data_IF_190805209756
#
_entry.id   IF_190805209756
#
_cell.length_a   1.000
_cell.length_b   1.000
_cell.length_c   1.000
_cell.angle_alpha   90.00
_cell.angle_beta   90.00
_cell.angle_gamma   90.00
#
_symmetry.space_group_name_H-M   'P 1'
#
loop_
_entity.id
_entity.type
_entity.pdbx_description
1 polymer ?
#
# COMPACT_ATOMS: atom_id res chain seq x y z
N UNK A 1 -19.41 24.34 -39.20
CA UNK A 1 -20.50 23.44 -39.34
C UNK A 1 -20.47 22.16 -40.00
N UNK A 2 -21.15 21.15 -39.54
CA UNK A 2 -21.28 19.65 -40.18
C UNK A 2 -20.24 18.95 -38.53
N UNK A 3 -20.96 17.72 -38.39
CA UNK A 3 -21.99 17.23 -38.40
C UNK A 3 -22.44 15.79 -37.71
N UNK A 4 -23.24 15.85 -36.58
CA UNK A 4 -22.99 14.26 -35.45
C UNK A 4 -23.90 13.69 -36.34
N UNK A 5 -23.23 12.44 -35.83
CA UNK A 5 -24.23 10.96 -35.56
C UNK A 5 -23.58 10.05 -34.70
N UNK A 6 -24.47 10.06 -33.23
CA UNK A 6 -24.40 8.78 -32.58
C UNK A 6 -24.90 7.97 -33.60
N UNK A 7 -24.85 6.72 -33.77
CA UNK A 7 -25.42 4.90 -33.55
C UNK A 7 -25.06 4.18 -32.41
N UNK A 8 -25.58 3.64 -31.65
CA UNK A 8 -25.87 2.89 -30.54
C UNK A 8 -26.50 1.68 -31.19
N UNK A 9 -25.80 0.32 -31.27
CA UNK A 9 -26.79 -0.76 -31.40
C UNK A 9 -25.94 -2.26 -30.38
N UNK A 10 -26.40 -2.49 -29.85
CA UNK A 10 -26.01 -3.74 -28.94
C UNK A 10 -26.52 -4.63 -29.66
N UNK A 11 -25.50 -5.69 -29.55
CA UNK A 11 -25.32 -7.02 -30.49
C UNK A 11 -25.64 -7.86 -29.36
N UNK A 12 -27.01 -8.45 -29.40
CA UNK A 12 -27.43 -9.46 -28.77
C UNK A 12 -26.92 -10.78 -28.53
N UNK A 13 -26.56 -11.58 -28.12
CA UNK A 13 -25.95 -13.09 -28.47
C UNK A 13 -27.41 -13.71 -28.79
N UNK A 14 -27.51 -14.33 -30.05
CA UNK A 14 -28.43 -15.06 -29.92
C UNK A 14 -28.04 -16.42 -30.80
N UNK A 15 -28.19 -17.59 -29.84
CA UNK A 15 -27.67 -19.00 -30.52
C UNK A 15 -29.02 -19.95 -31.32
N UNK A 16 -28.55 -20.31 -31.93
CA UNK A 16 -29.58 -21.32 -32.74
C UNK A 16 -28.81 -21.88 -33.98
N UNK A 17 -28.47 -22.76 -33.86
CA UNK A 17 -28.16 -23.71 -35.18
C UNK A 17 -28.23 -23.57 -36.87
N UNK A 18 -27.75 -23.46 -37.73
CA UNK A 18 -27.80 -25.15 -38.38
C UNK A 18 -27.27 -24.73 -39.57
N UNK A 19 -26.50 -25.60 -40.17
CA UNK A 19 -26.14 -26.63 -41.46
C UNK A 19 -26.06 -25.36 -42.78
N UNK A 20 -24.77 -25.23 -43.01
CA UNK A 20 -24.14 -25.90 -44.34
C UNK A 20 -22.42 -26.19 -44.78
N UNK A 21 -22.20 -26.76 -44.87
CA UNK A 21 -20.72 -27.45 -45.26
C UNK A 21 -20.20 -25.86 -45.82
N UNK A 22 -19.44 -25.53 -45.75
CA UNK A 22 -18.37 -24.38 -47.15
C UNK A 22 -16.76 -25.29 -46.43
N UNK A 23 -16.08 -25.84 -46.86
CA UNK A 23 -14.69 -26.02 -46.52
C UNK A 23 -14.18 -24.82 -47.14
N UNK A 24 -13.55 -23.73 -46.63
CA UNK A 24 -12.33 -22.82 -46.38
C UNK A 24 -11.13 -22.77 -45.66
N UNK A 25 -10.43 -22.92 -46.50
CA UNK A 25 -8.37 -23.67 -46.05
C UNK A 25 -8.40 -22.05 -45.57
N UNK A 26 -8.70 -21.86 -44.17
CA UNK A 26 -7.49 -20.64 -43.76
C UNK A 26 -6.43 -20.84 -44.28
N UNK A 27 -5.74 -19.25 -44.55
CA UNK A 27 -4.22 -19.23 -44.45
C UNK A 27 -3.93 -19.50 -43.02
N UNK A 28 -2.46 -20.10 -42.61
CA UNK A 28 -2.04 -19.86 -41.12
C UNK A 28 -1.54 -18.90 -40.76
N UNK A 29 -2.49 -18.38 -39.90
CA UNK A 29 -2.07 -17.23 -39.32
C UNK A 29 -0.84 -17.46 -38.58
N UNK A 30 -0.02 -16.51 -38.68
CA UNK A 30 1.44 -16.53 -38.25
C UNK A 30 1.15 -16.25 -36.85
N UNK A 31 1.25 -17.40 -35.99
CA UNK A 31 1.01 -17.13 -34.66
C UNK A 31 2.41 -15.98 -33.66
N UNK A 32 2.23 -14.90 -34.22
CA UNK A 32 3.24 -13.52 -33.47
C UNK A 32 3.74 -13.92 -32.08
N UNK A 33 4.46 -14.72 -31.68
CA UNK A 33 5.10 -14.94 -30.98
C UNK A 33 5.48 -13.59 -29.98
N UNK A 34 4.49 -12.85 -28.97
CA UNK A 34 5.44 -11.37 -28.26
C UNK A 34 6.34 -12.34 -27.25
N UNK A 35 7.61 -12.61 -27.16
CA UNK A 35 8.25 -12.96 -26.06
C UNK A 35 7.82 -12.06 -25.23
N UNK A 36 7.56 -12.38 -23.86
CA UNK A 36 7.78 -11.29 -22.58
C UNK A 36 8.79 -10.72 -23.07
N UNK A 37 9.40 -9.47 -22.71
CA UNK A 37 10.64 -9.04 -22.15
C UNK A 37 10.99 -9.48 -20.73
N UNK A 38 12.49 -10.15 -20.48
CA UNK A 38 12.53 -10.59 -19.53
C UNK A 38 12.75 -9.37 -18.35
N UNK A 39 12.05 -9.69 -17.32
CA UNK A 39 11.79 -8.43 -16.57
C UNK A 39 12.92 -8.69 -15.41
N UNK A 40 14.42 -7.97 -15.55
CA UNK A 40 15.38 -8.14 -14.81
C UNK A 40 14.74 -7.88 -13.48
N UNK A 41 15.01 -8.77 -12.05
CA UNK A 41 14.93 -8.45 -11.02
C UNK A 41 16.07 -7.40 -10.02
N UNK A 42 16.35 -6.65 -9.91
CA UNK A 42 17.51 -6.06 -9.31
C UNK A 42 17.10 -6.38 -7.77
N UNK A 43 17.42 -7.65 -6.91
CA UNK A 43 17.60 -7.61 -5.40
C UNK A 43 18.61 -6.82 -5.40
N UNK A 44 18.48 -6.47 -4.26
CA UNK A 44 19.43 -5.97 -2.87
C UNK A 44 19.98 -7.05 -1.88
N UNK A 45 21.33 -7.81 -2.49
CA UNK A 45 22.37 -8.26 -1.92
C UNK A 45 22.73 -7.96 -0.19
N UNK A 46 21.84 -7.97 0.82
CA UNK A 46 21.98 -7.78 1.89
C UNK A 46 22.15 -8.96 2.76
N UNK A 47 22.81 -9.18 4.27
CA UNK A 47 23.43 -10.03 4.94
C UNK A 47 22.21 -9.98 6.02
N UNK A 48 21.07 -8.96 5.77
CA UNK A 48 20.32 -8.64 6.69
C UNK A 48 19.01 -9.12 5.98
N UNK A 49 19.03 -9.66 4.51
CA UNK A 49 17.63 -9.75 4.04
C UNK A 49 16.66 -10.64 4.48
N UNK A 50 16.83 -11.65 4.99
CA UNK A 50 15.58 -12.57 5.67
C UNK A 50 15.64 -11.82 7.04
N UNK A 51 16.27 -10.99 7.82
CA UNK A 51 15.33 -10.32 9.23
C UNK A 51 14.59 -9.17 8.43
N UNK A 52 14.85 -8.84 7.42
CA UNK A 52 14.05 -7.50 7.16
C UNK A 52 12.87 -8.03 6.22
N UNK A 53 12.43 -9.18 5.75
CA UNK A 53 11.62 -9.95 5.18
C UNK A 53 10.86 -10.46 6.23
N UNK A 54 11.65 -10.81 7.79
CA UNK A 54 10.48 -11.34 8.42
C UNK A 54 9.79 -10.02 9.49
N UNK A 55 10.93 -9.19 9.59
CA UNK A 55 10.34 -7.78 10.31
C UNK A 55 9.03 -7.36 9.30
N UNK A 56 9.42 -7.21 8.18
CA UNK A 56 8.02 -6.54 7.10
C UNK A 56 7.05 -7.53 7.35
N UNK A 57 6.88 -8.85 7.55
CA UNK A 57 6.05 -9.56 7.75
C UNK A 57 5.65 -9.69 8.82
N UNK A 58 6.38 -9.28 9.95
CA UNK A 58 5.70 -8.91 11.01
C UNK A 58 5.12 -7.24 11.87
N UNK A 59 5.43 -6.34 10.99
CA UNK A 59 4.56 -5.34 10.58
C UNK A 59 3.54 -5.44 9.80
N UNK A 60 3.53 -6.26 8.58
CA UNK A 60 2.14 -5.99 7.63
C UNK A 60 1.27 -7.40 8.15
N UNK A 61 1.74 -7.32 8.96
CA UNK A 61 0.51 -8.90 9.91
C UNK A 61 -1.12 -8.46 9.66
N UNK A 62 -1.72 -8.83 9.44
CA UNK A 62 -3.30 -9.14 9.42
C UNK A 62 -4.14 -8.62 10.47
N UNK A 63 -4.83 -7.17 10.76
CA UNK A 63 -5.78 -7.28 11.61
C UNK A 63 -4.67 -5.79 12.49
N UNK A 64 -3.38 -5.33 11.80
CA UNK A 64 -2.42 -4.81 12.33
C UNK A 64 -2.22 -3.43 11.57
N UNK A 65 -1.68 -2.27 11.95
CA UNK A 65 -0.99 -1.24 11.35
C UNK A 65 0.14 -0.93 12.08
N UNK A 66 0.59 0.47 11.66
CA UNK A 66 1.50 1.15 11.96
C UNK A 66 0.96 2.38 13.21
N UNK A 67 1.64 2.78 14.54
CA UNK A 67 1.76 3.99 15.12
C UNK A 67 2.44 4.78 14.87
N UNK A 68 1.56 6.31 13.78
CA UNK A 68 3.07 7.29 13.46
C UNK A 68 3.20 8.11 15.05
N UNK A 69 3.95 8.61 15.28
CA UNK A 69 4.54 9.05 16.62
C UNK A 69 5.67 10.07 16.41
N UNK A 70 5.76 10.43 15.04
CA UNK A 70 7.46 10.44 14.82
C UNK A 70 7.24 12.27 14.25
N UNK A 71 6.35 12.37 15.10
CA UNK A 71 6.09 14.16 14.86
C UNK A 71 7.22 15.26 15.09
N UNK A 72 7.40 16.10 14.60
CA UNK A 72 9.03 16.87 14.77
C UNK A 72 8.39 17.53 16.07
N UNK A 73 9.09 18.60 16.90
CA UNK A 73 9.50 19.16 18.34
C UNK A 73 8.36 20.60 17.88
N UNK A 74 8.36 20.85 16.40
CA UNK A 74 7.84 21.54 15.99
C UNK A 74 5.87 21.50 15.72
N UNK A 75 5.74 20.20 15.03
CA UNK A 75 4.30 20.21 15.23
C UNK A 75 3.78 19.24 15.91
N UNK A 76 4.47 18.47 17.03
CA UNK A 76 3.91 18.27 18.85
C UNK A 76 3.24 19.50 19.59
N UNK A 77 4.25 20.48 19.00
CA UNK A 77 3.97 21.49 20.08
C UNK A 77 2.88 22.29 19.17
N UNK A 78 2.26 22.42 17.95
CA UNK A 78 0.97 22.98 17.75
C UNK A 78 0.44 22.05 18.29
N UNK A 79 0.26 20.78 18.45
CA UNK A 79 -0.86 19.65 19.07
C UNK A 79 -1.16 20.30 20.63
N UNK A 80 0.30 19.72 21.04
CA UNK A 80 0.11 20.56 22.82
C UNK A 80 -0.68 21.57 22.68
N UNK A 81 -0.39 23.13 21.76
CA UNK A 81 -0.81 24.32 22.41
C UNK A 81 -2.19 24.12 22.02
N UNK A 82 -2.97 23.43 20.95
CA UNK A 82 -4.53 23.38 21.07
C UNK A 82 -5.01 22.73 21.95
N UNK A 83 -4.50 21.64 23.25
CA UNK A 83 -4.23 21.71 24.44
C UNK A 83 -4.73 22.72 25.64
N UNK A 84 -4.20 23.81 25.20
CA UNK A 84 -3.20 24.51 26.05
C UNK A 84 -1.86 24.11 26.86
N UNK A 85 -1.30 23.54 26.46
CA UNK A 85 -0.03 22.86 27.17
C UNK A 85 1.26 23.46 26.51
N UNK A 86 2.32 23.93 27.00
CA UNK A 86 3.56 24.07 26.99
C UNK A 86 4.49 23.10 25.84
N UNK A 87 5.45 23.61 24.70
CA UNK A 87 6.44 22.69 23.89
C UNK A 87 7.64 21.79 24.80
N UNK A 88 7.33 21.58 26.09
CA UNK A 88 8.80 21.54 27.07
C UNK A 88 8.74 19.49 26.38
N UNK A 89 9.97 18.89 26.72
CA UNK A 89 10.59 17.99 26.10
C UNK A 89 9.61 17.30 27.18
N UNK A 90 9.25 17.22 28.91
CA UNK A 90 8.44 16.46 29.71
C UNK A 90 6.89 16.07 29.10
N UNK A 91 6.44 17.56 28.78
CA UNK A 91 4.99 17.01 27.95
C UNK A 91 5.07 16.35 26.83
N UNK A 92 5.89 16.63 25.94
CA UNK A 92 5.80 15.40 24.55
C UNK A 92 6.24 14.11 24.80
N UNK A 93 7.22 13.83 25.79
CA UNK A 93 7.56 12.59 26.34
C UNK A 93 6.15 11.86 27.06
N UNK A 94 5.00 12.70 28.16
CA UNK A 94 3.82 12.56 28.60
C UNK A 94 3.22 12.22 27.46
N UNK A 95 3.06 12.74 26.47
CA UNK A 95 2.07 12.88 25.29
C UNK A 95 2.84 11.03 24.81
N UNK A 96 4.01 10.92 24.39
CA UNK A 96 4.01 10.12 23.67
C UNK A 96 3.86 8.66 24.98
N UNK A 97 4.37 8.86 25.65
CA UNK A 97 4.52 8.14 26.37
C UNK A 97 2.83 7.53 26.59
N UNK A 98 2.14 8.37 26.99
CA UNK A 98 0.53 7.84 26.85
C UNK A 98 0.11 7.25 25.46
N UNK A 99 0.45 7.26 24.56
CA UNK A 99 0.25 6.38 23.22
C UNK A 99 0.58 5.24 23.54
N UNK A 100 2.23 4.98 23.74
CA UNK A 100 2.45 3.66 23.79
C UNK A 100 2.03 2.77 24.70
N UNK A 101 1.86 3.25 26.29
CA UNK A 101 0.95 2.86 27.40
C UNK A 101 -0.28 2.25 27.10
N UNK A 102 -0.76 2.58 26.07
CA UNK A 102 -2.49 1.91 25.87
C UNK A 102 -2.38 0.32 26.38
N UNK A 103 -3.50 0.16 27.23
CA UNK A 103 -3.46 -0.99 27.19
C UNK A 103 -4.47 -1.85 26.71
N UNK A 104 -3.49 -3.11 25.95
CA UNK A 104 -3.99 -3.79 24.17
C UNK A 104 -3.70 -2.97 23.34
N UNK A 105 -2.88 -2.47 23.29
CA UNK A 105 -2.13 -1.39 21.80
C UNK A 105 -1.75 -2.57 21.18
N UNK A 106 -1.02 -3.34 21.52
CA UNK A 106 0.07 -4.60 20.44
C UNK A 106 -1.07 -5.54 19.84
N UNK A 107 -2.39 -5.39 20.25
CA UNK A 107 -3.74 -6.34 19.50
C UNK A 107 -4.20 -5.60 18.25
N UNK A 108 -3.74 -4.69 18.12
CA UNK A 108 -3.80 -3.40 16.88
C UNK A 108 -2.91 -3.14 16.07
N UNK A 109 -1.80 -2.33 17.05
CA UNK A 109 -0.63 -1.78 16.24
C UNK A 109 0.84 -2.90 16.35
N UNK A 110 1.36 -2.95 15.07
CA UNK A 110 2.88 -4.43 15.09
C UNK A 110 4.22 -3.27 15.18
N UNK A 111 3.75 -2.09 15.23
CA UNK A 111 4.93 -0.84 15.01
C UNK A 111 4.62 0.01 15.11
N UNK A 112 5.61 0.74 16.04
CA UNK A 112 5.50 2.34 15.61
C UNK A 112 6.91 3.25 15.27
N UNK A 113 6.56 4.22 14.49
CA UNK A 113 7.74 5.55 13.55
C UNK A 113 7.91 6.26 14.91
N UNK A 114 9.28 6.32 15.48
CA UNK A 114 9.88 7.34 16.43
C UNK A 114 10.21 8.44 16.00
N UNK A 115 10.44 9.65 16.56
CA UNK A 115 10.98 11.26 16.70
C UNK A 115 12.17 10.35 17.38
N UNK A 116 13.44 11.20 16.91
CA UNK A 116 14.90 11.00 17.31
C UNK A 116 14.89 11.06 19.27
N UNK A 117 14.18 12.72 19.04
CA UNK A 117 13.95 12.38 20.39
C UNK A 117 13.13 11.61 21.40
N UNK A 118 12.46 10.89 20.57
CA UNK A 118 11.62 9.54 21.59
C UNK A 118 12.43 8.44 21.50
N UNK A 119 13.16 8.19 20.56
CA UNK A 119 13.95 7.02 20.57
C UNK A 119 14.88 7.00 21.52
N UNK A 120 15.66 7.99 21.89
CA UNK A 120 16.44 7.94 23.62
C UNK A 120 16.13 8.04 24.67
N UNK A 121 14.46 8.74 24.41
CA UNK A 121 13.97 8.66 26.11
C UNK A 121 13.18 7.91 26.63
N UNK A 122 13.39 7.76 27.72
CA UNK A 122 12.87 6.47 29.27
C UNK A 122 11.38 6.68 29.22
N UNK A 123 10.63 5.42 29.44
CA UNK A 123 9.44 5.52 29.64
C UNK A 123 9.56 4.67 31.41
#
# INVERSE_FOLDING_TARGET
>A
MASASLLKTSLVLDMSEFVKGQSLRLPSVSKVRCQPSASFSVRASSSYADELVKTAKTIASPGRGILAMDESNATCGKRLASIGLENTEANRQAYRTLLVTAPGLGQYVSGAILFEETLYQST
#
